data_IF_583089838725
#
_entry.id   IF_583089838725
#
_cell.length_a   1.000
_cell.length_b   1.000
_cell.length_c   1.000
_cell.angle_alpha   90.00
_cell.angle_beta   90.00
_cell.angle_gamma   90.00
#
_symmetry.space_group_name_H-M   'P 1'
#
loop_
_entity.id
_entity.type
_entity.pdbx_description
1 polymer ?
#
# COMPACT_ATOMS: atom_id res chain seq x y z
N UNK A 1 25.23 -28.81 18.84
CA UNK A 1 23.92 -29.16 18.30
C UNK A 1 24.38 -30.94 17.95
N UNK A 2 24.05 -31.53 18.39
CA UNK A 2 24.14 -33.17 18.46
C UNK A 2 23.45 -33.64 17.21
N UNK A 3 24.27 -34.51 16.30
CA UNK A 3 24.08 -35.21 14.69
C UNK A 3 22.74 -36.50 15.41
N UNK A 4 21.74 -35.82 14.42
CA UNK A 4 20.02 -36.87 14.58
C UNK A 4 20.00 -37.23 13.57
N UNK A 5 19.96 -38.54 13.13
CA UNK A 5 19.17 -39.05 12.68
C UNK A 5 17.63 -39.36 12.36
N UNK A 6 17.35 -39.42 10.67
CA UNK A 6 16.18 -39.28 10.82
C UNK A 6 15.71 -40.38 9.61
N UNK A 7 14.55 -41.12 9.66
CA UNK A 7 14.35 -41.80 8.28
C UNK A 7 13.86 -41.14 6.88
N UNK A 8 14.54 -41.37 5.74
CA UNK A 8 14.61 -40.55 4.41
C UNK A 8 12.99 -40.47 4.12
N UNK A 9 12.30 -41.24 3.99
CA UNK A 9 11.10 -41.45 3.79
C UNK A 9 10.26 -40.34 5.09
N UNK A 10 10.02 -40.80 5.91
CA UNK A 10 9.74 -39.67 7.03
C UNK A 10 9.89 -38.08 6.70
N UNK A 11 11.08 -37.60 6.54
CA UNK A 11 11.82 -36.56 6.50
C UNK A 11 11.38 -36.00 5.14
N UNK A 12 10.89 -36.96 3.91
CA UNK A 12 10.74 -36.65 2.81
C UNK A 12 8.95 -35.98 2.69
N UNK A 13 8.45 -37.07 3.37
CA UNK A 13 7.03 -37.11 3.58
C UNK A 13 6.85 -35.51 4.72
N UNK A 14 7.41 -34.76 5.67
CA UNK A 14 7.22 -33.68 6.62
C UNK A 14 7.12 -32.82 5.51
N UNK A 15 8.57 -32.81 5.03
CA UNK A 15 8.88 -31.99 3.86
C UNK A 15 7.74 -31.46 2.88
N UNK A 16 7.24 -32.28 2.58
CA UNK A 16 6.02 -32.30 1.31
C UNK A 16 5.00 -31.34 2.18
N UNK A 17 4.48 -32.30 2.96
CA UNK A 17 2.98 -31.86 3.96
C UNK A 17 3.48 -30.23 4.63
N UNK A 18 4.94 -29.77 4.94
CA UNK A 18 5.06 -27.90 5.22
C UNK A 18 5.51 -27.53 3.93
N UNK A 19 5.64 -28.33 3.00
CA UNK A 19 5.51 -27.58 1.38
C UNK A 19 3.49 -27.43 1.03
N UNK A 20 3.14 -28.19 1.17
CA UNK A 20 1.09 -27.95 0.89
C UNK A 20 0.47 -26.95 1.90
N UNK A 21 1.14 -27.18 3.36
CA UNK A 21 0.72 -26.08 4.12
C UNK A 21 1.21 -24.72 4.01
N UNK A 22 2.31 -24.59 3.59
CA UNK A 22 2.47 -22.86 2.84
C UNK A 22 2.42 -22.75 1.66
N UNK A 23 2.09 -23.87 1.29
CA UNK A 23 0.99 -23.21 -0.70
C UNK A 23 0.01 -22.78 0.12
N UNK A 24 -0.65 -23.85 0.75
CA UNK A 24 -2.42 -23.47 1.13
C UNK A 24 -2.41 -21.94 2.03
N UNK A 25 -1.13 -21.39 2.78
CA UNK A 25 -1.20 -19.86 3.46
C UNK A 25 -1.44 -18.89 2.49
N UNK A 26 -0.98 -19.49 0.68
CA UNK A 26 -0.40 -18.46 -0.57
C UNK A 26 -1.71 -18.53 -1.16
N UNK A 27 -2.73 -19.26 -1.06
CA UNK A 27 -3.58 -19.68 -2.02
C UNK A 27 -4.03 -18.46 -3.09
N UNK A 28 -3.93 -18.05 -4.54
CA UNK A 28 -4.74 -16.74 -5.33
C UNK A 28 -5.81 -16.14 -4.95
N UNK A 29 -6.06 -15.14 -4.25
CA UNK A 29 -7.33 -14.65 -4.78
C UNK A 29 -7.97 -14.45 -5.27
N UNK A 30 -9.32 -14.33 -5.56
CA UNK A 30 -10.13 -13.91 -6.93
C UNK A 30 -9.79 -12.36 -6.88
N UNK A 31 -10.11 -12.17 -8.18
CA UNK A 31 -9.90 -10.84 -8.91
C UNK A 31 -10.94 -9.57 -7.99
N UNK A 32 -11.97 -10.14 -7.40
CA UNK A 32 -12.71 -9.22 -6.98
C UNK A 32 -12.49 -9.10 -5.43
N UNK A 33 -12.12 -10.30 -5.04
CA UNK A 33 -11.67 -10.33 -3.43
C UNK A 33 -10.18 -9.26 -3.40
N UNK A 34 -9.46 -9.26 -4.58
CA UNK A 34 -8.00 -8.20 -5.26
C UNK A 34 -8.73 -7.41 -4.84
N UNK A 35 -9.51 -6.41 -5.75
CA UNK A 35 -10.24 -4.98 -5.75
C UNK A 35 -10.36 -4.79 -4.25
N UNK A 36 -11.43 -5.82 -3.65
CA UNK A 36 -12.05 -5.02 -2.60
C UNK A 36 -10.72 -4.57 -1.71
N UNK A 37 -10.10 -5.57 -1.45
CA UNK A 37 -8.69 -5.28 -0.52
C UNK A 37 -8.21 -4.03 -0.94
N UNK A 38 -8.03 -3.73 -2.06
CA UNK A 38 -6.91 -2.94 -3.16
C UNK A 38 -7.91 -1.29 -2.22
N UNK A 39 -9.16 -1.70 -2.85
CA UNK A 39 -9.86 -0.02 -2.77
C UNK A 39 -10.14 0.16 -1.36
N UNK A 40 -10.12 -0.86 0.14
CA UNK A 40 -9.99 -0.75 1.32
C UNK A 40 -8.65 -0.44 1.35
N UNK A 41 -7.53 -1.05 1.36
CA UNK A 41 -6.31 -0.60 1.83
C UNK A 41 -5.97 1.01 1.24
N UNK A 42 -6.88 1.02 0.15
CA UNK A 42 -5.86 2.62 -0.55
C UNK A 42 -7.42 3.55 0.17
N UNK A 43 -7.88 3.32 1.42
CA UNK A 43 -8.78 4.20 1.95
C UNK A 43 -9.84 4.66 1.01
N UNK A 44 -10.45 4.45 -0.20
CA UNK A 44 -11.40 4.30 -0.98
C UNK A 44 -12.72 4.15 -0.92
N UNK A 45 -12.90 2.82 0.16
CA UNK A 45 -14.83 3.28 0.96
C UNK A 45 -14.73 3.80 2.30
N UNK A 46 -15.94 4.59 2.60
CA UNK A 46 -15.92 5.51 3.42
C UNK A 46 -15.66 4.59 5.21
N UNK A 47 -15.75 3.57 5.17
CA UNK A 47 -15.67 2.80 6.30
C UNK A 47 -14.01 2.75 6.75
N UNK A 48 -13.18 3.10 5.75
CA UNK A 48 -11.20 3.14 5.63
C UNK A 48 -10.94 4.35 5.66
N UNK A 49 -11.87 5.72 5.09
CA UNK A 49 -11.30 6.81 5.49
C UNK A 49 -10.78 7.37 6.55
N UNK A 50 -9.22 7.89 6.58
CA UNK A 50 -8.46 8.13 7.48
C UNK A 50 -9.26 9.88 7.91
N UNK A 51 -8.54 10.29 9.01
CA UNK A 51 -9.35 11.81 9.55
C UNK A 51 -8.53 12.30 10.08
N UNK A 52 -8.28 13.86 9.60
CA UNK A 52 -7.30 14.91 10.26
C UNK A 52 -6.06 14.69 9.46
N UNK A 53 -5.51 15.87 9.73
CA UNK A 53 -4.05 15.76 9.47
C UNK A 53 -3.19 14.61 9.82
N UNK A 54 -3.00 13.78 10.26
CA UNK A 54 -2.47 12.65 10.58
C UNK A 54 -2.47 11.76 9.69
N UNK A 55 -3.71 11.38 9.37
CA UNK A 55 -4.47 10.84 8.42
C UNK A 55 -4.14 11.44 7.20
N UNK A 56 -3.93 12.23 6.75
CA UNK A 56 -3.53 12.98 5.34
C UNK A 56 -1.85 12.53 4.93
N UNK A 57 -1.35 12.85 6.50
CA UNK A 57 0.49 12.61 5.91
C UNK A 57 0.52 11.04 6.14
N UNK A 58 -0.01 10.18 6.30
CA UNK A 58 -0.28 8.47 6.15
C UNK A 58 -0.37 8.21 5.07
N UNK A 59 -1.49 8.75 4.00
CA UNK A 59 -2.20 8.71 2.91
C UNK A 59 -1.24 9.45 1.63
N UNK A 60 -0.18 10.68 2.26
CA UNK A 60 0.85 10.88 1.29
C UNK A 60 1.84 9.93 1.68
N UNK A 61 2.59 9.23 2.74
CA UNK A 61 2.89 8.48 2.76
C UNK A 61 2.96 7.72 1.84
N UNK A 62 1.77 6.95 1.88
CA UNK A 62 1.22 5.52 0.98
C UNK A 62 1.58 5.54 -0.27
N UNK A 63 1.06 7.00 -0.66
CA UNK A 63 1.22 7.57 -2.23
C UNK A 63 2.42 8.18 -3.07
N UNK A 64 3.57 8.04 -1.95
CA UNK A 64 4.71 8.17 -2.21
C UNK A 64 5.31 7.63 -3.45
N UNK A 65 5.92 8.23 -4.45
CA UNK A 65 6.21 7.52 -5.63
C UNK A 65 5.50 7.34 -6.80
N UNK A 66 3.87 7.78 -6.63
CA UNK A 66 2.74 7.75 -7.68
C UNK A 66 2.72 9.22 -7.91
N UNK A 67 3.28 9.74 -9.63
CA UNK A 67 2.56 10.63 -10.74
C UNK A 67 1.67 10.70 -10.61
N UNK A 68 0.98 11.65 -10.25
CA UNK A 68 -0.66 12.47 -10.39
C UNK A 68 -0.47 13.67 -11.17
N UNK A 69 -1.75 14.02 -12.08
CA UNK A 69 -1.56 15.85 -12.28
C UNK A 69 -1.90 16.44 -10.97
N UNK A 70 -0.77 17.78 -10.79
CA UNK A 70 -1.47 18.73 -9.17
C UNK A 70 -2.94 19.17 -9.40
N UNK A 71 -3.48 19.49 -10.25
CA UNK A 71 -4.59 19.67 -10.47
C UNK A 71 -5.71 18.23 -9.52
N UNK A 72 -5.18 17.55 -9.99
CA UNK A 72 -6.56 16.22 -9.44
C UNK A 72 -6.04 15.65 -7.85
N UNK A 73 -4.73 16.57 -7.23
CA UNK A 73 -4.45 16.51 -5.69
C UNK A 73 -5.79 16.09 -4.98
N UNK A 74 -6.52 17.24 -5.21
CA UNK A 74 -7.55 17.54 -3.61
C UNK A 74 -8.43 16.45 -4.31
N UNK A 75 -8.91 16.01 -4.80
CA UNK A 75 -10.03 15.05 -5.66
C UNK A 75 -9.64 13.78 -5.43
N UNK A 76 -8.08 13.51 -4.99
CA UNK A 76 -7.50 12.10 -4.96
C UNK A 76 -7.77 12.53 -3.91
N UNK A 77 -7.01 13.17 -2.98
CA UNK A 77 -7.11 13.06 -1.38
C UNK A 77 -8.92 13.02 -0.64
N UNK A 78 -9.51 14.52 -1.07
CA UNK A 78 -10.72 14.25 -0.17
C UNK A 78 -11.41 12.75 -0.56
N UNK A 79 -11.30 11.96 -1.65
CA UNK A 79 -11.31 10.54 -1.60
C UNK A 79 -11.01 9.32 -0.56
N UNK A 80 -9.88 10.03 0.53
CA UNK A 80 -9.07 8.71 1.04
C UNK A 80 -9.03 9.29 2.94
N UNK A 81 -9.05 10.64 2.93
CA UNK A 81 -9.51 11.76 4.38
C UNK A 81 -11.07 11.69 3.96
N UNK A 82 -11.65 11.61 5.66
CA UNK A 82 -12.94 12.28 5.70
C UNK A 82 -12.73 13.52 6.03
N UNK A 83 -13.79 14.38 5.30
CA UNK A 83 -14.16 16.05 5.98
C UNK A 83 -12.92 16.41 5.49
N UNK A 84 -12.11 16.51 4.70
CA UNK A 84 -10.39 16.88 3.93
C UNK A 84 -10.81 18.60 3.52
N UNK A 85 -9.89 19.23 4.61
CA UNK A 85 -9.70 20.07 4.43
C UNK A 85 -8.16 20.69 3.61
N UNK A 86 -8.30 21.73 2.38
CA UNK A 86 -7.36 21.93 1.79
C UNK A 86 -6.01 22.84 2.19
N UNK A 87 -6.35 23.32 3.32
CA UNK A 87 -5.67 23.92 4.23
C UNK A 87 -4.85 23.05 4.80
N UNK A 88 -5.05 22.47 5.30
CA UNK A 88 -3.90 20.66 5.79
C UNK A 88 -3.14 20.58 4.80
N UNK A 89 -3.24 20.56 3.47
CA UNK A 89 -1.81 20.18 2.70
C UNK A 89 -1.33 21.52 2.68
N UNK A 90 -1.85 22.40 2.29
CA UNK A 90 -1.04 24.01 2.21
C UNK A 90 -0.35 24.16 3.57
N UNK A 91 -0.78 23.82 4.62
CA UNK A 91 0.28 23.86 5.87
C UNK A 91 1.37 23.29 5.96
N UNK A 92 1.28 21.51 5.73
CA UNK A 92 2.17 21.02 5.70
C UNK A 92 3.08 21.10 4.48
N UNK A 93 3.08 21.64 3.64
CA UNK A 93 3.42 21.82 1.99
C UNK A 93 4.64 23.39 3.05
N UNK A 94 3.67 24.47 3.62
CA UNK A 94 4.54 26.07 4.63
C UNK A 94 5.20 25.40 5.47
N UNK A 95 5.17 24.01 6.46
CA UNK A 95 5.92 23.73 7.17
C UNK A 95 7.07 22.90 6.51
N UNK A 96 7.26 22.73 5.50
CA UNK A 96 7.81 21.79 4.89
C UNK A 96 7.86 20.39 5.59
N UNK A 97 7.10 19.64 6.17
CA UNK A 97 6.84 18.57 6.34
C UNK A 97 6.55 17.68 4.52
N UNK A 98 6.14 18.26 3.79
CA UNK A 98 5.70 17.63 2.42
C UNK A 98 6.32 18.50 1.81
N UNK A 99 6.88 17.71 0.17
CA UNK A 99 7.62 18.57 -1.08
C UNK A 99 7.43 17.58 -2.14
N UNK A 100 7.03 18.35 -3.02
CA UNK A 100 6.79 17.75 -3.97
C UNK A 100 7.80 17.42 -5.35
N UNK A 101 8.28 16.76 -6.05
CA UNK A 101 9.24 16.21 -6.77
C UNK A 101 8.37 16.30 -8.02
N UNK A 102 9.32 16.05 -9.56
CA UNK A 102 9.15 15.28 -10.60
C UNK A 102 9.65 14.17 -10.94
N UNK A 103 9.32 12.51 -10.40
CA UNK A 103 10.66 11.77 -10.53
C UNK A 103 10.81 11.63 -12.31
N UNK A 104 9.97 11.47 -13.21
CA UNK A 104 10.53 11.44 -14.75
C UNK A 104 10.74 13.10 -15.04
N UNK A 105 11.98 12.67 -15.77
CA UNK A 105 12.46 14.01 -16.71
C UNK A 105 11.55 14.24 -17.63
N UNK A 106 11.42 15.84 -17.67
CA UNK A 106 10.47 16.61 -19.00
C UNK A 106 11.35 15.48 -20.12
N UNK A 107 10.42 15.09 -20.92
CA UNK A 107 10.85 14.61 -22.38
C UNK A 107 10.94 15.45 -23.01
N UNK A 108 12.37 15.61 -23.72
CA UNK A 108 13.16 16.36 -24.46
C UNK A 108 12.07 16.72 -25.92
N UNK A 109 11.77 17.80 -25.90
CA UNK A 109 11.25 18.24 -27.27
C UNK A 109 12.52 17.64 -28.31
N UNK A 110 11.83 17.36 -29.21
CA UNK A 110 12.09 16.46 -30.46
C UNK A 110 13.35 17.86 -31.13
#
# INVERSE_FOLDING_TARGET
ADTEWCSRHLLSRIHVYSQKRRRKQVEPCTQQQFVQFLLRWQHLTPDTHVKGRAGLIAVLEQLQGYEVPAGSWEAVLSGRVANYQPSWLDELCLGGEVVWGRLSPPVAAP
#
